data_IF_671339628195
#
_entry.id   IF_671339628195
#
_cell.length_a   1.000
_cell.length_b   1.000
_cell.length_c   1.000
_cell.angle_alpha   90.00
_cell.angle_beta   90.00
_cell.angle_gamma   90.00
#
_symmetry.space_group_name_H-M   'P 1'
#
loop_
_entity.id
_entity.type
_entity.pdbx_description
1 polymer ?
#
# COMPACT_ATOMS: atom_id res chain seq x y z
N UNK A 1 28.34 1.04 -5.21
CA UNK A 1 28.56 -0.39 -5.58
C UNK A 1 27.87 -0.77 -6.47
N UNK A 2 27.68 -1.33 -7.84
CA UNK A 2 26.51 -2.05 -8.35
C UNK A 2 26.95 -3.81 -8.79
N UNK A 3 25.63 -4.84 -7.72
CA UNK A 3 25.67 -6.14 -7.67
C UNK A 3 24.86 -6.47 -8.98
N UNK A 4 25.19 -7.58 -9.72
CA UNK A 4 24.63 -8.18 -10.64
C UNK A 4 24.06 -9.31 -10.41
N UNK A 5 22.53 -9.75 -10.83
CA UNK A 5 21.37 -10.57 -10.31
C UNK A 5 21.08 -11.14 -11.51
N UNK A 6 21.12 -12.14 -11.64
CA UNK A 6 20.45 -13.31 -12.48
C UNK A 6 19.20 -14.01 -12.16
N UNK A 7 18.27 -13.87 -13.05
CA UNK A 7 17.06 -14.53 -12.59
C UNK A 7 16.79 -15.35 -14.04
N UNK A 8 16.17 -16.42 -13.28
CA UNK A 8 15.05 -17.48 -13.95
C UNK A 8 13.73 -17.03 -13.56
N UNK A 9 13.38 -16.03 -15.05
CA UNK A 9 11.97 -15.63 -14.76
C UNK A 9 11.07 -16.39 -15.53
N UNK A 10 10.14 -17.55 -15.03
CA UNK A 10 8.80 -18.35 -15.73
C UNK A 10 8.58 -17.35 -17.37
N UNK A 11 8.04 -18.23 -17.91
CA UNK A 11 7.75 -17.62 -19.51
C UNK A 11 6.09 -16.61 -18.79
N UNK A 12 5.32 -17.13 -17.64
CA UNK A 12 4.18 -16.56 -17.96
C UNK A 12 4.32 -15.08 -17.14
N UNK A 13 5.31 -15.12 -16.43
CA UNK A 13 5.84 -14.05 -16.04
C UNK A 13 6.47 -12.81 -16.77
N UNK A 14 7.01 -13.32 -17.82
CA UNK A 14 8.16 -12.68 -18.56
C UNK A 14 7.44 -11.67 -20.03
N UNK A 15 6.35 -12.68 -20.29
CA UNK A 15 5.45 -11.81 -21.48
C UNK A 15 4.50 -10.74 -20.61
N UNK A 16 3.86 -10.44 -19.86
CA UNK A 16 3.68 -9.32 -19.59
C UNK A 16 4.57 -8.49 -19.41
N UNK A 17 5.66 -8.61 -19.07
CA UNK A 17 6.35 -7.97 -18.38
C UNK A 17 7.03 -6.80 -19.61
N UNK A 18 6.94 -8.27 -20.64
CA UNK A 18 7.80 -7.53 -21.82
C UNK A 18 6.78 -6.68 -22.52
N UNK A 19 5.26 -6.83 -22.58
CA UNK A 19 4.43 -6.13 -23.23
C UNK A 19 4.57 -4.59 -22.33
N UNK A 20 4.49 -4.82 -20.91
CA UNK A 20 4.69 -3.53 -20.44
C UNK A 20 6.07 -2.83 -20.51
N UNK A 21 7.04 -3.01 -20.64
CA UNK A 21 8.27 -2.70 -21.20
C UNK A 21 7.75 -1.98 -22.74
N UNK A 22 7.64 -2.54 -23.51
CA UNK A 22 6.91 -2.28 -24.68
C UNK A 22 6.38 -0.87 -24.48
N UNK A 23 5.17 -0.91 -23.96
CA UNK A 23 4.20 0.48 -23.61
C UNK A 23 4.74 1.42 -23.26
N UNK A 24 5.90 1.00 -21.71
CA UNK A 24 6.65 2.35 -21.61
C UNK A 24 7.68 2.68 -22.39
N UNK A 25 8.00 2.29 -23.28
CA UNK A 25 9.43 2.34 -24.35
C UNK A 25 10.62 2.16 -23.34
N UNK A 26 10.57 1.08 -22.40
CA UNK A 26 12.21 1.17 -21.53
C UNK A 26 12.12 -0.26 -21.81
N UNK A 27 13.64 -0.95 -21.62
CA UNK A 27 13.56 -2.38 -21.19
C UNK A 27 13.03 -3.24 -20.02
N UNK A 28 12.69 -4.17 -20.17
CA UNK A 28 12.02 -5.08 -18.95
C UNK A 28 12.95 -5.19 -18.12
N UNK A 29 14.37 -5.17 -18.23
CA UNK A 29 15.58 -5.25 -17.24
C UNK A 29 14.85 -3.31 -16.30
N UNK A 30 14.52 -2.93 -16.92
CA UNK A 30 14.49 -1.45 -16.40
C UNK A 30 13.37 -0.95 -15.81
N UNK A 31 12.74 -1.73 -15.72
CA UNK A 31 10.92 -2.24 -15.20
C UNK A 31 11.26 -2.64 -14.44
N UNK A 32 12.33 -4.40 -13.88
CA UNK A 32 11.99 -4.89 -13.11
C UNK A 32 13.19 -4.40 -11.97
N UNK A 33 14.05 -3.40 -12.49
CA UNK A 33 14.96 -3.00 -11.45
C UNK A 33 13.78 -1.60 -10.60
N UNK A 34 13.44 -1.03 -11.36
CA UNK A 34 12.32 -0.38 -10.67
C UNK A 34 11.15 -0.63 -9.94
N UNK A 35 10.38 -1.68 -10.16
CA UNK A 35 9.99 -2.49 -8.81
C UNK A 35 10.76 -3.00 -7.94
N UNK A 36 11.79 -3.45 -8.14
CA UNK A 36 13.28 -4.24 -6.71
C UNK A 36 12.88 -2.56 -5.93
N UNK A 37 13.37 -1.93 -6.55
CA UNK A 37 14.12 -0.26 -5.54
C UNK A 37 12.48 -0.04 -4.98
N UNK A 38 11.45 -0.33 -5.56
CA UNK A 38 10.37 0.59 -4.92
C UNK A 38 9.87 -0.43 -3.49
N UNK A 39 9.87 -1.98 -4.04
CA UNK A 39 10.10 -2.80 -3.32
C UNK A 39 10.62 -2.50 -1.43
N UNK A 40 12.21 -2.57 -2.03
CA UNK A 40 12.99 -2.28 -1.02
C UNK A 40 12.68 -1.11 -0.47
N UNK A 41 12.48 0.26 -0.83
CA UNK A 41 11.95 0.89 0.22
C UNK A 41 10.63 0.78 0.45
N UNK A 42 9.72 0.27 0.38
CA UNK A 42 8.49 -0.27 0.73
C UNK A 42 9.03 -0.91 2.60
N UNK A 43 9.85 -1.84 2.05
CA UNK A 43 10.37 -3.22 3.01
C UNK A 43 10.87 -2.02 4.14
N UNK A 44 11.84 -0.97 3.99
CA UNK A 44 13.05 0.14 4.50
C UNK A 44 12.09 0.78 5.26
N UNK A 45 11.31 1.93 4.45
CA UNK A 45 10.70 2.44 5.13
C UNK A 45 9.60 2.03 4.92
N UNK A 46 8.67 2.02 6.02
CA UNK A 46 7.23 1.96 5.99
C UNK A 46 6.65 3.29 6.56
N UNK A 47 6.28 4.40 5.61
CA UNK A 47 5.35 5.58 6.03
C UNK A 47 4.51 5.64 6.60
N UNK A 48 3.48 4.59 6.79
CA UNK A 48 2.51 4.94 8.02
C UNK A 48 2.91 4.23 9.05
N UNK A 49 4.21 3.21 9.71
CA UNK A 49 4.94 3.37 10.78
C UNK A 49 5.05 4.86 11.70
N UNK A 50 5.53 5.45 10.64
CA UNK A 50 6.09 6.91 11.44
C UNK A 50 4.45 7.32 12.09
N UNK A 51 3.12 7.27 11.57
CA UNK A 51 2.03 7.56 11.93
C UNK A 51 1.45 6.67 13.09
N UNK A 52 1.73 5.69 13.19
CA UNK A 52 1.56 4.74 14.54
C UNK A 52 2.29 5.81 15.74
N UNK A 53 1.18 5.57 16.80
CA UNK A 53 1.32 6.80 18.21
C UNK A 53 1.32 8.71 17.63
N UNK A 54 0.91 8.78 16.41
CA UNK A 54 1.23 10.07 16.38
C UNK A 54 -0.31 10.63 16.24
N UNK A 55 -1.37 9.72 16.45
CA UNK A 55 -2.95 10.61 16.68
C UNK A 55 -3.04 10.05 18.79
N UNK A 56 -3.55 10.96 19.03
CA UNK A 56 -3.66 11.01 20.43
C UNK A 56 -5.19 10.70 20.25
N UNK A 57 -5.74 9.64 20.71
CA UNK A 57 -7.23 9.23 20.90
C UNK A 57 -7.74 9.41 21.93
N UNK A 58 -8.46 9.22 22.57
CA UNK A 58 -8.55 9.20 24.11
C UNK A 58 -9.63 7.38 24.37
N UNK A 59 -10.00 7.12 22.66
CA UNK A 59 -10.26 5.63 22.14
C UNK A 59 -9.02 4.80 22.11
N UNK A 60 -8.71 4.19 22.98
CA UNK A 60 -7.49 3.43 23.00
C UNK A 60 -7.61 1.81 22.37
N UNK A 61 -8.99 1.48 22.07
CA UNK A 61 -9.48 0.31 21.62
C UNK A 61 -10.04 -0.02 20.09
N UNK A 62 -9.83 1.42 19.31
CA UNK A 62 -10.55 1.23 17.89
C UNK A 62 -9.70 0.49 16.98
N UNK A 63 -8.78 0.01 17.34
CA UNK A 63 -8.73 -1.39 16.52
C UNK A 63 -9.44 -2.58 16.21
N UNK A 64 -10.19 -2.97 17.93
CA UNK A 64 -10.41 -4.24 18.20
C UNK A 64 -12.46 -3.77 18.27
N UNK A 65 -12.98 -2.09 18.24
CA UNK A 65 -14.11 -2.32 18.42
C UNK A 65 -14.70 -1.02 17.13
N UNK A 66 -13.60 -0.49 16.27
CA UNK A 66 -14.01 -0.05 15.27
C UNK A 66 -15.46 -0.18 14.38
N UNK A 67 -16.14 -1.45 14.02
CA UNK A 67 -17.34 -1.29 13.64
C UNK A 67 -18.36 -0.84 14.61
N UNK A 68 -18.31 -1.12 15.74
CA UNK A 68 -19.10 -0.61 17.30
C UNK A 68 -19.04 1.20 17.19
N UNK A 69 -17.97 1.87 17.15
CA UNK A 69 -17.77 3.26 16.91
C UNK A 69 -18.29 3.63 15.67
N UNK A 70 -17.56 3.05 14.60
CA UNK A 70 -18.43 3.78 13.45
C UNK A 70 -20.35 3.46 13.69
N UNK A 71 -20.54 2.37 14.17
CA UNK A 71 -21.88 1.78 14.02
C UNK A 71 -22.82 3.21 14.87
N UNK A 72 -22.27 3.41 15.89
CA UNK A 72 -22.52 4.56 16.91
C UNK A 72 -22.55 6.38 16.12
N UNK A 73 -21.43 6.65 15.87
CA UNK A 73 -21.30 7.40 14.67
C UNK A 73 -22.37 7.53 13.77
N UNK A 74 -22.90 6.49 12.55
CA UNK A 74 -24.04 6.73 11.83
C UNK A 74 -25.05 6.59 12.43
N UNK A 75 -25.45 6.29 13.76
CA UNK A 75 -27.01 6.20 14.48
C UNK A 75 -26.97 7.53 15.19
N UNK A 76 -25.99 8.21 15.11
CA UNK A 76 -25.95 9.69 15.80
C UNK A 76 -26.45 10.73 14.66
N UNK A 77 -25.39 10.29 13.37
CA UNK A 77 -25.84 11.28 12.66
C UNK A 77 -27.29 11.50 11.68
N UNK A 78 -27.31 10.07 11.51
CA UNK A 78 -29.17 9.50 11.15
C UNK A 78 -29.94 10.12 12.30
N UNK A 79 -29.86 10.08 14.05
CA UNK A 79 -30.64 11.04 14.80
C UNK A 79 -30.72 12.05 14.45
N UNK A 80 -29.18 13.22 14.43
CA UNK A 80 -29.23 14.40 14.16
C UNK A 80 -30.33 14.85 13.08
N UNK A 81 -30.02 13.91 11.72
CA UNK A 81 -30.68 14.36 10.54
C UNK A 81 -31.81 14.36 10.74
N UNK A 82 -32.53 13.31 11.09
CA UNK A 82 -34.12 13.44 11.42
C UNK A 82 -34.38 14.25 12.31
N UNK A 83 -34.07 15.06 13.03
CA UNK A 83 -34.65 16.35 14.11
C UNK A 83 -33.81 17.63 13.78
N UNK A 84 -33.26 17.89 12.45
CA UNK A 84 -32.91 18.82 12.33
C UNK A 84 -33.76 19.54 11.37
#
# INVERSE_FOLDING_TARGET
>A
MGQVLTLDIPNEVYEPLLKKAKQAGCTPEDIVLEWLIRSMQNLTDDPLLQLAGTFESPLIDVSGKHDDYIGKALQEELSRSHYG
#
